data_IF_338800519128
#
_entry.id   IF_338800519128
#
_cell.length_a   1.000
_cell.length_b   1.000
_cell.length_c   1.000
_cell.angle_alpha   90.00
_cell.angle_beta   90.00
_cell.angle_gamma   90.00
#
_symmetry.space_group_name_H-M   'P 1'
#
loop_
_entity.id
_entity.type
_entity.pdbx_description
1 polymer ?
#
# COMPACT_ATOMS: atom_id res chain seq x y z
N UNK A 1 -3.22 13.83 4.31
CA UNK A 1 -3.67 13.25 2.53
C UNK A 1 -2.76 14.45 1.94
N UNK A 2 -1.56 13.32 1.31
CA UNK A 2 -0.73 14.06 0.22
C UNK A 2 -1.66 14.02 -1.09
N UNK A 3 -2.27 15.03 -1.64
CA UNK A 3 -3.09 14.86 -3.08
C UNK A 3 -1.76 13.90 -4.21
N UNK A 4 -0.93 14.21 -4.23
CA UNK A 4 -0.10 13.51 -5.45
C UNK A 4 -0.11 12.11 -5.23
N UNK A 5 -0.19 11.07 -4.21
CA UNK A 5 -0.71 10.23 -3.80
C UNK A 5 -1.58 9.44 -3.43
N UNK A 6 -2.58 10.22 -2.81
CA UNK A 6 -3.89 9.79 -2.34
C UNK A 6 -4.55 8.70 -3.83
N UNK A 7 -4.94 7.65 -3.15
CA UNK A 7 -5.53 6.65 -4.28
C UNK A 7 -7.22 6.93 -3.70
N UNK A 8 -7.82 6.62 -4.91
CA UNK A 8 -9.77 6.41 -4.61
C UNK A 8 -10.03 5.08 -4.27
N UNK A 9 -9.99 5.10 -2.86
CA UNK A 9 -10.19 3.46 -2.61
C UNK A 9 -11.52 2.75 -2.82
N UNK A 10 -12.46 3.45 -3.88
CA UNK A 10 -13.33 3.12 -4.70
C UNK A 10 -12.82 2.42 -6.27
N UNK A 11 -11.68 2.48 -6.76
CA UNK A 11 -10.53 1.99 -7.34
C UNK A 11 -9.72 0.63 -6.72
N UNK A 12 -9.85 0.45 -5.85
CA UNK A 12 -9.01 -0.55 -5.30
C UNK A 12 -10.09 -1.80 -4.45
N UNK A 13 -9.79 -3.09 -5.14
CA UNK A 13 -10.50 -4.06 -5.13
C UNK A 13 -9.42 -5.00 -4.11
N UNK A 14 -10.13 -5.25 -2.92
CA UNK A 14 -9.01 -6.22 -2.37
C UNK A 14 -9.34 -7.52 -2.98
N UNK A 15 -8.37 -8.45 -3.07
CA UNK A 15 -8.62 -9.75 -3.49
C UNK A 15 -8.74 -11.13 -2.15
N UNK A 16 -7.25 -10.97 -1.75
CA UNK A 16 -6.87 -11.83 -0.99
C UNK A 16 -5.72 -11.59 -0.05
N UNK A 17 -5.71 -12.18 1.38
CA UNK A 17 -4.52 -11.91 2.62
C UNK A 17 -3.10 -12.59 1.68
N UNK A 18 -1.86 -11.66 1.83
CA UNK A 18 -0.89 -12.33 0.78
C UNK A 18 -0.02 -12.78 2.58
N UNK A 19 -0.13 -12.00 3.30
CA UNK A 19 0.82 -12.35 4.81
C UNK A 19 0.31 -11.36 5.56
N UNK A 20 0.11 -12.13 6.82
CA UNK A 20 0.51 -11.06 8.12
C UNK A 20 1.48 -11.48 9.55
N UNK A 21 2.05 -10.60 10.08
CA UNK A 21 3.19 -10.17 10.95
C UNK A 21 3.23 -8.91 11.73
N UNK A 22 4.68 -9.28 12.12
CA UNK A 22 5.11 -8.04 12.69
C UNK A 22 4.84 -6.39 12.36
N UNK A 23 4.91 -6.67 11.19
CA UNK A 23 5.20 -5.50 10.12
C UNK A 23 3.48 -4.90 9.40
N UNK A 24 2.73 -5.28 9.98
CA UNK A 24 1.31 -5.85 10.02
C UNK A 24 0.85 -6.73 9.06
N UNK A 25 -0.24 -6.43 8.21
CA UNK A 25 -0.66 -7.17 7.16
C UNK A 25 -0.47 -6.75 5.40
N UNK A 26 -0.24 -7.74 4.83
CA UNK A 26 -0.32 -7.22 3.32
C UNK A 26 -1.19 -8.00 2.09
N UNK A 27 -1.93 -7.36 1.79
CA UNK A 27 -3.36 -8.03 1.19
C UNK A 27 -2.66 -7.79 -0.41
N UNK A 28 -3.03 -8.52 -1.48
CA UNK A 28 -3.34 -8.47 -2.80
C UNK A 28 -4.44 -7.91 -3.07
N UNK A 29 -4.49 -6.71 -4.32
CA UNK A 29 -5.76 -6.18 -4.85
C UNK A 29 -5.20 -5.72 -6.21
N UNK A 30 -6.56 -5.39 -6.96
CA UNK A 30 -6.49 -4.39 -8.30
C UNK A 30 -7.18 -3.09 -8.12
N UNK A 31 -6.17 -2.78 -8.92
CA UNK A 31 -6.18 -1.03 -8.58
C UNK A 31 -6.80 -0.47 -10.47
N UNK A 32 -7.29 0.54 -10.52
CA UNK A 32 -7.85 1.05 -11.85
C UNK A 32 -6.76 1.97 -11.37
N UNK A 33 -6.61 2.40 -12.67
CA UNK A 33 -5.46 3.33 -13.50
C UNK A 33 -5.01 4.28 -12.60
N UNK A 34 -4.26 3.26 -11.79
CA UNK A 34 -2.80 3.49 -10.62
C UNK A 34 -1.72 3.98 -10.99
N UNK A 35 -1.31 5.22 -10.75
CA UNK A 35 0.40 5.92 -11.28
C UNK A 35 0.23 5.98 -12.98
N UNK A 36 1.14 5.70 -13.57
CA UNK A 36 1.11 5.71 -14.79
C UNK A 36 0.73 4.69 -15.46
N UNK A 37 -0.11 3.80 -14.93
CA UNK A 37 -0.52 2.41 -15.56
C UNK A 37 -2.18 2.43 -15.39
N UNK A 38 -2.56 2.34 -17.11
CA UNK A 38 -4.18 2.45 -17.49
C UNK A 38 -4.58 1.15 -17.09
N UNK A 39 -6.19 1.09 -16.62
CA UNK A 39 -6.94 -0.18 -16.49
C UNK A 39 -6.46 -1.11 -15.34
N UNK A 40 -6.52 -2.30 -15.15
CA UNK A 40 -6.65 -3.04 -13.83
C UNK A 40 -5.03 -3.44 -13.94
N UNK A 41 -4.68 -2.74 -12.50
CA UNK A 41 -3.18 -3.06 -12.56
C UNK A 41 -3.01 -4.13 -10.71
N UNK A 42 -2.49 -5.55 -10.51
CA UNK A 42 -2.05 -6.19 -9.73
C UNK A 42 -1.32 -5.48 -8.89
N UNK A 43 -1.58 -5.07 -7.31
CA UNK A 43 -0.92 -4.28 -6.49
C UNK A 43 -0.37 -5.31 -5.03
N UNK A 44 0.31 -4.65 -4.16
CA UNK A 44 0.05 -5.25 -2.84
C UNK A 44 -0.12 -4.13 -2.39
N UNK A 45 -1.01 -4.42 -0.99
CA UNK A 45 -1.41 -3.07 -0.51
C UNK A 45 -0.69 -3.86 1.28
N UNK A 46 -0.16 -2.87 1.41
CA UNK A 46 0.38 -2.50 2.85
C UNK A 46 -0.43 -1.85 4.11
N UNK A 47 -1.42 -2.74 5.16
CA UNK A 47 -2.28 -1.87 5.98
C UNK A 47 -1.81 -2.46 7.74
N UNK A 48 -2.35 -2.12 8.44
CA UNK A 48 -2.41 -2.45 9.62
C UNK A 48 -3.44 -3.85 10.18
N UNK A 49 -3.11 -4.53 11.32
CA UNK A 49 -3.91 -5.55 11.72
C UNK A 49 -5.25 -4.55 12.73
N UNK A 50 -6.60 -5.42 12.83
CA UNK A 50 -7.64 -4.77 13.10
C UNK A 50 -7.58 -3.72 14.53
N UNK A 51 -6.37 -4.92 15.53
CA UNK A 51 -5.87 -4.36 16.50
C UNK A 51 -4.73 -3.53 16.97
N UNK A 52 -4.10 -3.36 15.49
CA UNK A 52 -3.14 -2.44 15.69
C UNK A 52 -3.40 -1.16 16.79
N UNK A 53 -1.85 -0.94 17.28
CA UNK A 53 -1.52 -0.10 17.91
C UNK A 53 -0.92 1.27 17.33
N UNK A 54 -1.07 2.21 17.96
CA UNK A 54 -0.55 4.09 17.54
C UNK A 54 0.67 3.72 17.26
N UNK A 55 1.48 3.02 17.76
CA UNK A 55 2.85 3.02 17.62
C UNK A 55 2.72 2.36 15.66
N UNK A 56 2.39 1.27 15.56
CA UNK A 56 2.28 0.64 14.13
C UNK A 56 1.69 1.40 13.51
N UNK A 57 0.78 2.21 13.28
CA UNK A 57 0.33 3.38 12.74
C UNK A 57 1.62 4.42 12.16
N UNK A 58 1.83 4.73 13.05
CA UNK A 58 3.21 5.54 13.45
C UNK A 58 4.17 5.10 12.52
N UNK A 59 4.68 3.50 12.42
CA UNK A 59 5.47 2.89 11.94
C UNK A 59 5.21 2.82 10.37
N UNK A 60 3.86 2.75 10.60
CA UNK A 60 3.27 2.62 8.91
C UNK A 60 3.34 3.71 7.63
N UNK A 61 3.13 4.69 8.83
CA UNK A 61 2.86 5.89 8.33
C UNK A 61 4.70 6.80 8.21
N UNK A 62 5.50 6.50 8.53
CA UNK A 62 7.20 6.58 8.86
C UNK A 62 7.61 5.43 7.29
N UNK A 63 7.42 4.23 7.38
CA UNK A 63 6.97 3.58 6.20
C UNK A 63 7.14 4.33 4.70
N UNK A 64 5.81 4.92 4.69
CA UNK A 64 5.16 5.54 3.51
C UNK A 64 6.11 6.43 3.09
N UNK A 65 6.40 7.87 4.55
CA UNK A 65 7.19 8.65 3.57
C UNK A 65 8.91 8.06 2.76
N UNK A 66 9.03 7.01 3.75
CA UNK A 66 10.48 7.00 3.07
C UNK A 66 10.29 6.26 1.59
N UNK A 67 9.04 5.23 1.45
CA UNK A 67 8.52 5.23 0.25
C UNK A 67 8.35 6.30 -1.07
N UNK A 68 7.99 7.01 -0.76
CA UNK A 68 7.99 8.16 -1.40
C UNK A 68 9.24 9.11 -2.05
N UNK A 69 10.25 8.94 -1.19
CA UNK A 69 11.10 9.26 -1.44
C UNK A 69 12.36 8.01 -2.38
N UNK A 70 11.93 7.38 -2.23
CA UNK A 70 12.82 5.89 -2.74
C UNK A 70 12.52 5.85 -4.15
N UNK A 71 13.35 5.95 -5.13
CA UNK A 71 13.11 5.57 -6.35
C UNK A 71 14.66 5.17 -6.84
N UNK A 72 14.24 3.39 -6.68
CA UNK A 72 15.69 2.33 -7.60
C UNK A 72 14.78 1.08 -7.64
N UNK A 73 15.35 0.68 -9.07
CA UNK A 73 15.05 -0.65 -9.62
C UNK A 73 14.92 -1.91 -8.77
N UNK A 74 15.63 -1.33 -7.48
CA UNK A 74 15.56 -2.96 -6.72
C UNK A 74 14.93 -2.43 -5.05
N UNK A 75 14.00 -1.38 -5.12
CA UNK A 75 13.36 -1.28 -4.06
C UNK A 75 12.00 -1.25 -4.51
N UNK A 76 10.94 -2.41 -3.77
CA UNK A 76 9.51 -1.64 -3.99
C UNK A 76 9.36 -0.34 -4.15
N UNK A 77 8.71 -0.16 -5.58
CA UNK A 77 8.02 1.18 -5.73
C UNK A 77 6.76 1.57 -4.69
N UNK A 78 6.49 2.59 -4.07
CA UNK A 78 5.13 3.61 -3.85
C UNK A 78 4.40 3.65 -5.49
N UNK A 79 3.11 3.46 -5.30
CA UNK A 79 1.94 3.52 -6.31
C UNK A 79 1.16 4.70 -5.65
N UNK A 80 0.45 4.43 -4.46
CA UNK A 80 -0.04 5.13 -4.09
C UNK A 80 -1.18 5.06 -2.93
N UNK A 81 -1.53 5.81 -1.78
CA UNK A 81 -1.95 5.58 -0.51
C UNK A 81 -3.30 5.93 -0.35
N UNK A 82 -4.27 5.61 0.46
CA UNK A 82 -5.62 5.65 1.00
C UNK A 82 -5.35 6.47 2.53
N UNK A 83 -4.98 7.64 2.58
CA UNK A 83 -4.55 8.07 3.99
C UNK A 83 -5.82 8.90 4.64
N UNK A 84 -6.91 9.48 3.69
CA UNK A 84 -8.05 10.03 4.00
C UNK A 84 -8.79 9.36 5.16
N UNK A 85 -9.51 9.90 6.42
CA UNK A 85 -9.69 9.40 7.46
C UNK A 85 -11.33 8.52 7.04
N UNK A 86 -11.31 8.02 8.40
CA UNK A 86 -12.63 7.32 7.71
C UNK A 86 -12.39 6.07 7.47
N UNK A 87 -11.58 5.59 7.10
CA UNK A 87 -11.00 3.94 6.58
C UNK A 87 -9.58 3.62 6.97
N UNK A 88 -9.56 2.17 7.04
CA UNK A 88 -7.96 1.78 7.45
C UNK A 88 -6.67 2.56 6.26
N UNK A 89 -5.30 3.19 6.82
CA UNK A 89 -4.43 3.21 6.11
C UNK A 89 -3.50 2.28 4.96
N UNK A 90 -3.49 2.74 3.66
CA UNK A 90 -3.08 1.45 2.75
C UNK A 90 -2.10 1.98 2.33
N UNK A 91 -0.70 1.76 2.03
CA UNK A 91 -0.11 1.74 1.19
C UNK A 91 -0.26 1.04 0.39
N UNK A 92 -0.21 1.23 -1.01
CA UNK A 92 -0.57 0.20 -2.36
C UNK A 92 0.65 1.13 -2.71
N UNK A 93 1.81 -0.80 -3.11
CA UNK A 93 2.69 -0.80 -3.99
C UNK A 93 2.92 -1.91 -4.84
N UNK A 94 4.14 -1.94 -5.36
CA UNK A 94 4.13 -2.89 -6.80
C UNK A 94 3.87 -4.20 -5.99
N UNK A 95 3.36 -5.24 -6.97
CA UNK A 95 3.39 -6.83 -6.40
C UNK A 95 4.62 -7.56 -7.06
N UNK A 96 5.17 -7.74 -6.11
CA UNK A 96 6.20 -8.93 -6.65
C UNK A 96 5.80 -9.97 -6.59
N UNK A 97 5.80 -10.32 -8.22
CA UNK A 97 4.93 -11.77 -8.34
C UNK A 97 6.04 -13.53 -7.72
N UNK A 98 7.16 -12.88 -7.80
CA UNK A 98 8.11 -14.02 -7.33
C UNK A 98 8.14 -13.72 -5.51
N UNK A 99 7.45 -13.17 -4.91
CA UNK A 99 7.89 -13.16 -3.36
C UNK A 99 8.87 -12.36 -2.63
N UNK A 100 9.27 -12.46 -1.81
CA UNK A 100 10.42 -11.85 -1.00
C UNK A 100 11.81 -12.61 -1.38
N UNK A 101 13.46 -12.00 -1.98
CA UNK A 101 14.08 -12.84 -1.84
C UNK A 101 14.87 -12.55 -0.56
#
# INVERSE_FOLDING_TARGET
PDPKWEFPRSQLTIEQVLGEGEFGRVLQAKAVDIGDWPGYTTVAVKTLKEDASASELADLLSEYQLLKEAQHPNVIRLLGACTSPGGPVYLIIEFAEFGSL
#
